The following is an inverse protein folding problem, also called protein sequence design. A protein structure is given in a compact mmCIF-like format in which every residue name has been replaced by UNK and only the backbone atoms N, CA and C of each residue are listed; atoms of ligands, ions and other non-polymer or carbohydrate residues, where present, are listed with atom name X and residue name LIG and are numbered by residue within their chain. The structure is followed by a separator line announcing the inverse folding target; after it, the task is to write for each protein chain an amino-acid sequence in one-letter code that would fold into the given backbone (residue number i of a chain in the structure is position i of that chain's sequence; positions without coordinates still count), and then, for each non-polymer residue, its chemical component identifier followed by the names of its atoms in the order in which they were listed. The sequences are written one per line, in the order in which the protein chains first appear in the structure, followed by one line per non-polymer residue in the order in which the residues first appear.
data_IF_693676561994
#
_entry.id   IF_693676561994
#
_cell.length_a   1.000
_cell.length_b   1.000
_cell.length_c   1.000
_cell.angle_alpha   90.00
_cell.angle_beta   90.00
_cell.angle_gamma   90.00
#
_symmetry.space_group_name_H-M   'P 1'
#
loop_
_entity.id
_entity.type
_entity.pdbx_description
1 polymer ?
#
# COMPACT_ATOMS: atom_id res chain seq x y z
N UNK A 1 24.05 -10.47 8.23
CA UNK A 1 23.10 -11.38 7.95
C UNK A 1 21.64 -11.55 7.23
N UNK A 2 20.97 -10.53 6.80
CA UNK A 2 20.25 -10.28 5.59
C UNK A 2 21.00 -11.05 4.24
N UNK A 3 21.75 -10.65 3.80
CA UNK A 3 22.57 -10.85 2.51
C UNK A 3 22.77 -12.49 2.15
N UNK A 4 23.55 -12.89 3.56
CA UNK A 4 23.74 -14.41 3.66
C UNK A 4 22.06 -15.26 3.24
N UNK A 5 21.37 -14.61 3.44
CA UNK A 5 19.80 -15.21 3.71
C UNK A 5 19.06 -15.12 2.06
N UNK A 6 19.83 -14.59 1.29
CA UNK A 6 19.14 -14.03 0.16
C UNK A 6 19.85 -15.24 -0.80
N UNK A 7 21.33 -15.27 -0.50
CA UNK A 7 22.30 -16.04 -1.56
C UNK A 7 21.69 -17.61 -1.27
N UNK A 8 20.67 -18.00 -0.10
CA UNK A 8 20.53 -19.28 -0.06
C UNK A 8 19.24 -19.67 -0.68
N UNK A 9 18.53 -18.41 -0.75
CA UNK A 9 17.33 -18.71 -1.55
C UNK A 9 17.49 -18.76 -3.02
N UNK A 10 18.17 -17.92 -3.36
CA UNK A 10 18.67 -18.36 -4.79
C UNK A 10 19.68 -19.83 -5.68
N UNK A 11 20.06 -20.07 -4.46
CA UNK A 11 20.96 -21.61 -5.09
C UNK A 11 22.16 -21.23 -5.10
N UNK A 12 22.85 -20.36 -4.85
CA UNK A 12 24.71 -19.75 -5.49
C UNK A 12 25.45 -20.37 -3.96
N UNK A 13 24.81 -20.69 -2.86
CA UNK A 13 25.62 -21.62 -1.80
C UNK A 13 24.92 -22.52 -1.23
N UNK A 14 25.76 -23.58 -1.84
CA UNK A 14 25.15 -24.98 -0.83
C UNK A 14 25.93 -25.32 0.25
N UNK A 15 25.60 -25.35 1.23
CA UNK A 15 25.92 -25.73 2.43
C UNK A 15 25.63 -27.07 2.69
N UNK A 16 26.01 -28.36 1.88
CA UNK A 16 26.11 -29.84 2.21
C UNK A 16 27.29 -29.94 2.05
N UNK A 17 28.25 -30.94 3.14
CA UNK A 17 29.53 -31.91 3.23
C UNK A 17 28.62 -32.94 2.31
N UNK A 18 29.34 -33.11 1.13
CA UNK A 18 28.80 -34.52 0.42
C UNK A 18 29.98 -35.34 1.02
N UNK A 19 29.85 -36.38 1.46
CA UNK A 19 30.85 -37.55 1.47
C UNK A 19 30.40 -38.38 0.09
N UNK A 20 31.58 -38.45 -0.20
CA UNK A 20 32.07 -38.99 -1.56
C UNK A 20 31.82 -40.76 -0.61
N UNK A 21 30.50 -41.68 -0.87
CA UNK A 21 31.06 -43.36 -0.63
C UNK A 21 31.48 -43.71 -2.34
N UNK A 22 32.45 -43.62 -2.78
CA UNK A 22 32.92 -44.48 -3.64
C UNK A 22 32.27 -45.85 -3.62
N UNK A 23 31.54 -46.00 -4.99
CA UNK A 23 30.87 -47.37 -5.21
C UNK A 23 31.77 -48.33 -5.62
N UNK A 24 32.82 -49.24 -4.56
CA UNK A 24 33.19 -50.97 -5.30
C UNK A 24 32.01 -51.42 -5.51
N UNK A 25 32.37 -52.12 -6.84
CA UNK A 25 31.90 -53.39 -7.70
C UNK A 25 31.96 -54.26 -6.70
N UNK A 26 31.14 -54.82 -6.13
CA UNK A 26 31.36 -56.48 -5.69
C UNK A 26 30.19 -57.22 -5.60
N UNK A 27 29.76 -57.98 -6.58
CA UNK A 27 28.61 -58.69 -6.56
C UNK A 27 28.63 -60.08 -5.71
N UNK A 28 27.79 -60.23 -5.12
CA UNK A 28 27.76 -60.90 -3.93
C UNK A 28 26.22 -60.94 -3.26
N UNK A 29 25.14 -61.65 -3.42
CA UNK A 29 24.24 -61.10 -3.28
C UNK A 29 23.92 -61.83 -1.91
N UNK A 30 23.78 -61.37 -0.58
CA UNK A 30 23.88 -61.59 0.88
C UNK A 30 22.49 -62.47 0.81
N UNK A 31 22.45 -63.82 0.78
CA UNK A 31 21.36 -64.30 0.71
C UNK A 31 20.92 -64.74 2.06
N UNK A 32 19.88 -64.00 2.68
CA UNK A 32 19.81 -64.21 4.70
C UNK A 32 19.13 -65.51 4.58
N UNK A 33 19.25 -66.21 5.38
CA UNK A 33 18.30 -67.48 5.61
C UNK A 33 17.46 -67.22 7.60
N UNK A 34 16.06 -67.51 6.55
CA UNK A 34 15.17 -67.20 8.15
C UNK A 34 14.63 -68.19 8.22
N UNK A 35 14.35 -69.12 9.53
CA UNK A 35 13.90 -69.80 10.29
C UNK A 35 12.04 -70.06 9.82
N UNK A 36 11.04 -70.30 8.78
CA UNK A 36 10.07 -70.41 8.85
C UNK A 36 9.09 -70.22 10.11
N UNK A 37 9.61 -70.56 11.56
CA UNK A 37 8.60 -70.25 12.94
C UNK A 37 9.38 -68.84 13.71
N UNK A 38 10.12 -68.16 12.80
CA UNK A 38 11.03 -67.06 13.42
C UNK A 38 11.43 -67.11 14.40
N UNK A 39 12.25 -67.88 14.99
CA UNK A 39 12.40 -68.62 16.13
C UNK A 39 13.66 -67.45 16.52
N UNK A 40 14.60 -67.45 15.44
CA UNK A 40 16.13 -67.01 15.47
C UNK A 40 16.28 -65.79 14.58
N UNK A 41 16.97 -64.73 14.74
CA UNK A 41 17.39 -63.82 13.84
C UNK A 41 17.58 -64.56 12.31
N UNK A 42 17.67 -63.75 11.24
CA UNK A 42 18.70 -64.13 9.80
C UNK A 42 19.58 -64.53 10.36
N UNK A 43 20.06 -65.47 9.29
CA UNK A 43 21.59 -66.23 9.23
C UNK A 43 22.12 -66.21 8.12
N UNK A 44 23.53 -65.99 7.74
CA UNK A 44 23.90 -65.63 6.74
C UNK A 44 24.27 -67.16 5.91
N UNK A 45 24.03 -68.42 6.76
CA UNK A 45 24.58 -69.52 6.18
C UNK A 45 23.43 -70.30 6.42
N UNK A 46 23.26 -71.41 4.90
CA UNK A 46 22.60 -72.05 5.25
C UNK A 46 21.96 -73.83 5.91
N UNK A 47 21.22 -73.50 6.71
CA UNK A 47 21.14 -74.84 7.89
C UNK A 47 19.78 -74.67 8.51
N UNK A 48 20.30 -75.65 9.57
CA UNK A 48 18.57 -75.67 11.01
C UNK A 48 18.93 -75.02 11.87
N UNK A 49 17.71 -74.40 11.93
CA UNK A 49 17.63 -73.40 13.03
C UNK A 49 18.05 -74.18 14.70
N UNK A 50 18.57 -73.17 15.37
CA UNK A 50 19.11 -74.20 16.30
C UNK A 50 18.14 -74.18 17.62
N UNK A 51 16.76 -73.62 17.39
CA UNK A 51 15.97 -73.35 18.39
C UNK A 51 14.77 -74.77 18.32
N UNK A 52 14.38 -74.83 17.01
CA UNK A 52 12.97 -75.61 16.20
C UNK A 52 13.88 -76.83 15.22
N UNK A 53 14.83 -77.07 15.40
CA UNK A 53 15.64 -77.79 14.12
C UNK A 53 14.84 -77.99 12.59
N UNK A 54 13.66 -76.94 12.32
CA UNK A 54 13.57 -76.96 11.23
C UNK A 54 14.85 -75.79 10.02
N UNK A 55 14.60 -76.62 8.71
CA UNK A 55 15.57 -75.91 7.53
C UNK A 55 15.23 -74.53 7.46
N UNK A 56 16.19 -73.99 7.44
CA UNK A 56 16.44 -72.40 7.26
C UNK A 56 16.33 -72.36 5.34
N UNK A 57 15.56 -70.91 5.29
CA UNK A 57 14.92 -70.93 3.96
C UNK A 57 15.57 -69.78 3.53
N UNK A 58 15.94 -69.99 2.39
CA UNK A 58 16.86 -68.13 1.74
C UNK A 58 15.52 -67.41 1.83
N UNK A 59 15.60 -66.49 2.61
CA UNK A 59 14.93 -65.08 2.49
C UNK A 59 14.80 -64.84 1.16
N UNK A 60 14.33 -65.15 0.36
CA UNK A 60 13.76 -64.55 -1.03
C UNK A 60 13.27 -62.91 -0.76
N UNK A 61 14.04 -62.12 -0.30
CA UNK A 61 13.93 -60.68 -0.63
C UNK A 61 13.33 -60.51 -2.37
N UNK A 62 11.75 -60.03 -2.01
CA UNK A 62 10.79 -60.23 -3.45
C UNK A 62 11.75 -58.75 -3.60
N UNK A 63 12.38 -59.06 -5.05
CA UNK A 63 12.71 -57.99 -5.53
C UNK A 63 12.26 -56.79 -5.41
N UNK A 64 13.54 -55.53 -5.59
CA UNK A 64 12.86 -54.61 -5.84
C UNK A 64 13.68 -53.24 -4.57
N UNK A 65 14.48 -52.51 -4.51
CA UNK A 65 14.83 -51.79 -4.09
C UNK A 65 14.02 -51.05 -3.44
N UNK A 66 13.89 -51.19 -1.95
CA UNK A 66 12.86 -51.04 -1.18
C UNK A 66 13.58 -49.97 -0.43
N UNK A 67 13.07 -48.87 -0.70
CA UNK A 67 13.64 -47.50 -0.07
C UNK A 67 12.51 -48.30 1.56
N UNK A 68 13.62 -48.01 3.09
CA UNK A 68 13.15 -47.76 3.76
C UNK A 68 11.16 -47.42 4.42
N UNK A 69 11.15 -46.52 3.82
CA UNK A 69 10.05 -46.42 3.71
C UNK A 69 8.56 -46.48 2.53
N UNK A 70 8.69 -47.69 2.21
CA UNK A 70 8.00 -48.15 1.51
C UNK A 70 7.53 -49.68 1.40
N UNK A 71 6.11 -49.60 1.61
CA UNK A 71 5.47 -51.08 1.54
C UNK A 71 5.32 -51.78 0.56
N UNK A 72 5.34 -52.79 0.02
CA UNK A 72 5.10 -53.43 -1.21
C UNK A 72 3.50 -54.67 -0.68
N UNK A 73 2.77 -53.91 -1.00
CA UNK A 73 1.84 -55.03 -0.90
C UNK A 73 1.11 -55.39 -1.99
N UNK A 74 0.74 -57.16 -1.88
CA UNK A 74 0.19 -57.75 -3.18
C UNK A 74 -1.21 -57.34 -3.42
N UNK A 75 -1.16 -56.56 -5.00
CA UNK A 75 -2.38 -56.57 -5.35
C UNK A 75 -3.65 -57.28 -5.21
N UNK A 76 -3.68 -58.29 -4.91
CA UNK A 76 -5.02 -59.25 -4.23
C UNK A 76 -5.03 -58.92 -2.35
N UNK A 77 -4.07 -58.71 -1.74
CA UNK A 77 -4.35 -58.31 -0.28
C UNK A 77 -4.59 -56.75 -0.93
N UNK A 78 -4.43 -55.93 -1.14
CA UNK A 78 -5.21 -55.04 -1.63
C UNK A 78 -6.50 -54.37 -1.95
N UNK A 79 -7.19 -55.13 -2.40
CA UNK A 79 -8.39 -55.45 -3.16
C UNK A 79 -9.09 -56.15 -1.20
N UNK A 80 -8.63 -57.08 -0.95
CA UNK A 80 -9.66 -57.22 0.28
C UNK A 80 -9.34 -56.82 1.32
N UNK A 81 -8.48 -55.93 1.65
CA UNK A 81 -8.04 -55.08 2.50
C UNK A 81 -8.92 -53.24 2.04
N UNK A 82 -9.07 -52.96 0.73
CA UNK A 82 -9.74 -51.79 0.31
C UNK A 82 -9.50 -50.72 0.27
N UNK A 83 -7.81 -50.72 0.29
CA UNK A 83 -6.82 -49.94 0.27
C UNK A 83 -6.78 -49.22 -0.97
N UNK A 84 -7.52 -47.79 -0.55
CA UNK A 84 -7.08 -46.95 -1.66
C UNK A 84 -6.05 -45.67 -1.62
N UNK A 85 -5.27 -45.56 -2.56
CA UNK A 85 -4.21 -44.68 -2.95
C UNK A 85 -5.08 -42.88 -3.34
N UNK A 86 -4.49 -41.95 -3.26
CA UNK A 86 -4.62 -41.22 -4.06
C UNK A 86 -3.67 -40.34 -4.11
N UNK A 87 -3.03 -39.94 -5.60
CA UNK A 87 -1.79 -39.16 -5.89
C UNK A 87 -2.12 -37.68 -5.06
N UNK A 88 -1.13 -37.34 -4.14
CA UNK A 88 -0.84 -36.07 -3.56
C UNK A 88 -0.57 -34.96 -4.66
N UNK A 89 -1.26 -33.72 -4.80
CA UNK A 89 -1.13 -32.65 -5.69
C UNK A 89 -1.02 -31.75 -5.03
N UNK A 90 -0.16 -30.78 -4.88
CA UNK A 90 0.21 -29.22 -5.02
C UNK A 90 -0.63 -28.63 -5.40
N UNK A 91 -1.81 -27.63 -4.73
CA UNK A 91 -2.70 -26.96 -5.26
C UNK A 91 -2.68 -25.99 -4.61
N UNK A 92 -3.03 -24.39 -5.05
CA UNK A 92 -3.66 -23.41 -4.34
C UNK A 92 -4.68 -23.20 -3.37
N UNK A 93 -4.94 -23.20 -2.12
CA UNK A 93 -5.23 -23.44 -0.82
C UNK A 93 -6.34 -21.88 -0.84
N UNK A 94 -7.22 -21.72 -1.01
CA UNK A 94 -8.08 -20.71 -0.63
C UNK A 94 -8.39 -20.47 0.95
N UNK A 95 -8.61 -19.86 1.76
CA UNK A 95 -9.30 -19.53 3.04
C UNK A 95 -9.51 -18.39 2.52
N UNK A 96 -11.47 -18.45 2.86
CA UNK A 96 -12.05 -17.06 3.45
C UNK A 96 -12.07 -16.86 4.81
N UNK A 97 -11.78 -15.63 5.01
CA UNK A 97 -11.96 -15.40 5.94
C UNK A 97 -13.07 -14.22 6.23
N UNK A 98 -13.63 -14.28 7.27
CA UNK A 98 -15.20 -13.11 7.22
C UNK A 98 -14.44 -12.45 8.74
N UNK A 99 -14.89 -11.08 8.41
CA UNK A 99 -13.96 -10.24 10.07
C UNK A 99 -15.40 -9.05 9.86
N UNK A 100 -15.10 -8.55 10.57
CA UNK A 100 -16.58 -7.37 11.15
C UNK A 100 -15.42 -6.29 11.06
N UNK A 101 -15.98 -5.27 10.45
CA UNK A 101 -15.12 -4.13 10.89
C UNK A 101 -15.98 -2.61 10.24
N UNK A 102 -15.60 -1.64 10.52
CA UNK A 102 -15.98 -0.10 10.41
C UNK A 102 -15.60 0.78 9.30
N UNK A 103 -16.57 1.05 8.02
CA UNK A 103 -15.53 1.87 7.44
C UNK A 103 -15.98 3.22 8.14
N UNK A 104 -14.53 4.06 7.88
CA UNK A 104 -13.93 5.28 8.26
C UNK A 104 -13.39 5.86 6.78
N UNK A 105 -13.18 7.21 7.21
CA UNK A 105 -12.51 7.86 5.99
C UNK A 105 -11.41 7.80 6.26
N UNK A 106 -10.68 8.09 4.97
CA UNK A 106 -9.15 7.86 5.06
C UNK A 106 -8.74 9.55 5.64
N UNK A 107 -8.10 9.32 7.01
CA UNK A 107 -7.82 11.04 7.66
C UNK A 107 -6.85 11.46 6.46
N UNK A 108 -5.51 10.95 5.78
CA UNK A 108 -4.57 10.82 4.68
C UNK A 108 -5.51 12.03 3.70
N UNK A 109 -6.50 12.07 3.38
CA UNK A 109 -7.48 12.41 2.57
C UNK A 109 -8.18 13.57 2.88
N UNK A 110 -8.49 13.90 4.31
CA UNK A 110 -9.46 14.75 4.99
C UNK A 110 -8.60 15.92 4.72
N UNK A 111 -9.39 17.36 4.67
CA UNK A 111 -9.00 18.32 4.20
C UNK A 111 -10.11 19.54 5.04
N UNK A 112 -9.28 20.52 5.53
CA UNK A 112 -10.19 21.16 6.22
C UNK A 112 -10.18 22.57 5.49
N UNK A 113 -11.20 23.40 5.11
CA UNK A 113 -11.25 24.47 4.49
C UNK A 113 -11.66 25.70 5.70
N UNK A 114 -10.80 26.37 5.62
CA UNK A 114 -10.92 27.41 6.91
C UNK A 114 -10.60 28.91 6.28
N UNK A 115 -11.60 29.94 6.76
CA UNK A 115 -11.42 31.21 6.25
C UNK A 115 -9.94 31.59 6.17
N UNK A 116 -9.33 32.32 5.53
CA UNK A 116 -8.16 32.99 5.57
C UNK A 116 -8.14 34.52 5.95
N UNK A 117 -9.30 35.25 5.80
CA UNK A 117 -8.98 36.42 6.00
C UNK A 117 -10.39 36.47 7.21
N UNK A 118 -10.70 37.43 7.74
CA UNK A 118 -11.88 37.88 8.70
C UNK A 118 -12.78 38.53 7.74
N UNK A 119 -14.34 37.78 7.56
CA UNK A 119 -14.97 38.18 6.87
C UNK A 119 -16.54 38.16 7.34
N UNK A 120 -17.75 38.10 6.52
CA UNK A 120 -18.99 38.15 6.92
C UNK A 120 -19.27 36.77 5.49
N UNK A 121 -19.59 35.85 5.57
CA UNK A 121 -20.12 34.38 4.50
C UNK A 121 -21.44 34.71 3.72
N UNK A 122 -21.32 35.78 2.63
CA UNK A 122 -22.42 36.07 2.75
C UNK A 122 -23.40 35.05 1.73
N UNK A 123 -22.67 34.31 1.19
CA UNK A 123 -23.08 32.71 0.77
C UNK A 123 -22.85 31.83 0.75
N UNK A 124 -23.62 30.10 0.99
CA UNK A 124 -22.87 29.08 0.77
C UNK A 124 -23.32 28.31 -0.51
N UNK A 125 -22.40 28.07 -1.27
CA UNK A 125 -22.98 27.52 -2.88
C UNK A 125 -23.18 25.64 -2.21
N UNK A 126 -22.19 25.24 -1.01
CA UNK A 126 -22.10 23.48 -0.88
C UNK A 126 -22.89 23.61 0.21
N UNK A 127 -24.35 23.69 0.42
CA UNK A 127 -24.93 24.40 1.53
C UNK A 127 -25.54 22.94 2.33
N UNK A 128 -25.62 21.87 1.94
CA UNK A 128 -25.77 20.67 2.60
C UNK A 128 -24.17 19.52 2.44
N UNK A 129 -24.46 18.95 3.88
CA UNK A 129 -23.49 17.56 3.46
C UNK A 129 -23.61 16.80 2.39
N UNK A 130 -22.67 15.91 1.76
CA UNK A 130 -22.85 15.16 0.80
C UNK A 130 -22.49 15.84 -0.53
N UNK A 131 -22.54 17.00 -0.72
CA UNK A 131 -22.13 17.42 -1.87
C UNK A 131 -20.89 17.03 -2.52
N UNK A 132 -20.75 16.92 -3.65
CA UNK A 132 -19.73 16.55 -4.04
C UNK A 132 -19.03 18.04 -5.34
N UNK A 133 -18.00 18.06 -4.49
CA UNK A 133 -17.27 19.30 -5.14
C UNK A 133 -16.05 18.84 -5.91
N UNK A 134 -15.78 19.35 -7.00
CA UNK A 134 -14.12 19.48 -8.02
C UNK A 134 -13.25 21.40 -7.56
N UNK A 135 -12.20 20.46 -7.75
CA UNK A 135 -11.01 21.05 -7.26
C UNK A 135 -11.44 22.62 -8.38
N UNK A 136 -11.24 24.05 -7.75
CA UNK A 136 -11.81 25.60 -8.11
C UNK A 136 -13.20 25.62 -8.27
N UNK A 137 -14.71 24.74 -8.02
CA UNK A 137 -15.50 24.96 -7.42
C UNK A 137 -15.72 26.26 -6.52
N UNK A 138 -16.72 27.19 -6.36
CA UNK A 138 -17.16 27.92 -5.82
C UNK A 138 -17.46 26.95 -4.53
N UNK A 139 -17.18 27.39 -2.96
CA UNK A 139 -17.58 27.01 -1.97
C UNK A 139 -18.22 28.34 -1.25
N UNK A 140 -17.93 29.48 -1.23
CA UNK A 140 -18.45 30.31 -0.14
C UNK A 140 -18.09 31.41 -0.86
N UNK A 141 -18.90 32.79 -0.58
CA UNK A 141 -18.83 33.67 -0.98
C UNK A 141 -18.56 34.76 0.20
N UNK A 142 -17.20 35.35 0.57
CA UNK A 142 -16.72 35.81 1.62
C UNK A 142 -16.58 37.62 0.96
N UNK A 143 -17.38 38.37 2.08
CA UNK A 143 -17.16 39.84 1.86
C UNK A 143 -16.11 39.96 3.04
N UNK A 144 -14.88 40.76 2.59
CA UNK A 144 -13.77 40.97 3.58
C UNK A 144 -13.29 42.13 3.31
N UNK A 145 -13.44 43.27 4.20
CA UNK A 145 -12.98 44.62 4.48
C UNK A 145 -11.40 44.71 4.09
N UNK A 146 -10.69 43.45 4.56
CA UNK A 146 -9.17 43.44 4.28
C UNK A 146 -8.74 43.23 3.26
N UNK A 147 -9.75 41.72 2.46
CA UNK A 147 -9.77 41.54 0.92
C UNK A 147 -9.42 43.02 0.01
N UNK A 148 -10.46 43.73 0.73
CA UNK A 148 -10.76 45.07 -0.59
C UNK A 148 -9.89 46.43 -0.50
N UNK A 149 -9.01 46.37 0.61
CA UNK A 149 -8.10 47.01 1.04
C UNK A 149 -6.90 46.41 0.38
N UNK A 150 -6.48 44.97 0.31
CA UNK A 150 -5.78 44.36 -0.39
C UNK A 150 -5.31 44.64 -1.77
N UNK A 151 -6.66 44.61 -2.42
CA UNK A 151 -6.88 44.54 -4.07
C UNK A 151 -6.39 45.94 -4.23
N UNK A 152 -7.42 46.97 -3.62
CA UNK A 152 -7.12 48.31 -3.85
C UNK A 152 -5.55 48.51 -3.54
N UNK A 153 -4.60 48.01 -2.64
CA UNK A 153 -3.05 48.08 -2.52
C UNK A 153 -2.53 47.63 -4.15
N UNK A 154 -2.85 46.26 -4.50
CA UNK A 154 -2.23 45.73 -5.45
C UNK A 154 -2.20 46.70 -6.94
N UNK A 155 -3.79 47.42 -6.92
CA UNK A 155 -4.11 47.82 -8.11
C UNK A 155 -3.25 49.37 -8.69
N UNK A 156 -3.01 50.22 -6.94
CA UNK A 156 -2.35 50.57 -7.08
C UNK A 156 -0.48 50.91 -6.95
N UNK A 157 -0.05 49.55 -6.94
CA UNK A 157 1.10 49.61 -6.82
C UNK A 157 1.72 48.74 -8.53
N UNK A 158 0.89 48.50 -9.20
CA UNK A 158 0.39 47.87 -10.66
C UNK A 158 0.86 49.24 -11.40
N UNK A 159 -0.17 49.79 -11.29
CA UNK A 159 -0.16 51.62 -11.37
C UNK A 159 1.21 52.06 -11.41
N UNK A 160 1.24 52.14 -10.37
CA UNK A 160 2.97 52.93 -10.09
C UNK A 160 4.57 51.96 -10.76
N UNK A 161 4.00 50.75 -10.50
CA UNK A 161 5.19 50.07 -11.65
C UNK A 161 5.01 50.60 -12.55
N UNK A 162 3.76 50.46 -13.84
CA UNK A 162 3.35 50.74 -14.99
C UNK A 162 4.36 52.30 -15.05
N UNK A 163 3.93 53.09 -14.29
CA UNK A 163 4.35 54.53 -14.75
C UNK A 163 5.84 54.67 -14.48
N UNK A 164 6.48 53.75 -13.20
CA UNK A 164 7.91 53.81 -13.33
C UNK A 164 8.54 53.14 -14.33
N UNK A 165 8.08 52.46 -15.04
CA UNK A 165 8.92 51.49 -16.19
C UNK A 165 9.48 52.40 -17.13
N UNK A 166 9.76 53.86 -17.05
CA UNK A 166 10.58 54.67 -17.97
C UNK A 166 11.36 55.46 -17.25
N UNK A 167 11.15 55.65 -16.02
CA UNK A 167 11.66 56.40 -14.96
C UNK A 167 13.44 56.23 -14.85
N UNK A 168 13.85 57.31 -15.32
CA UNK A 168 15.60 57.81 -15.13
C UNK A 168 15.74 57.00 -13.63
N UNK A 169 15.23 56.90 -12.94
CA UNK A 169 15.25 56.18 -11.18
C UNK A 169 15.61 55.32 -11.09
N UNK A 170 16.38 54.04 -11.53
CA UNK A 170 16.60 52.45 -11.15
C UNK A 170 16.20 52.27 -10.03
N UNK A 171 16.00 52.77 -8.92
CA UNK A 171 15.65 52.42 -7.96
C UNK A 171 14.01 52.91 -7.25
N UNK A 172 13.64 53.65 -7.92
CA UNK A 172 12.45 53.57 -7.50
C UNK A 172 11.68 52.97 -8.44
N UNK A 173 12.11 52.39 -9.78
CA UNK A 173 11.34 51.38 -10.45
C UNK A 173 11.49 50.43 -9.66
N UNK A 174 13.02 49.84 -8.93
CA UNK A 174 12.89 48.76 -8.23
C UNK A 174 12.40 48.81 -7.34
N UNK A 175 11.96 49.45 -6.36
CA UNK A 175 11.28 49.59 -5.32
C UNK A 175 9.41 49.09 -5.65
N UNK A 176 9.07 50.08 -6.99
CA UNK A 176 7.61 49.83 -7.50
C UNK A 176 7.35 48.40 -7.93
N UNK A 177 8.34 47.60 -8.34
CA UNK A 177 8.25 46.08 -8.25
C UNK A 177 8.29 45.63 -7.00
N UNK A 178 9.10 45.50 -6.19
CA UNK A 178 8.76 44.66 -4.80
C UNK A 178 7.37 44.88 -3.99
N UNK A 179 6.95 46.23 -4.07
CA UNK A 179 5.84 46.74 -3.62
C UNK A 179 4.94 45.84 -4.47
N UNK A 180 4.86 45.93 -6.08
CA UNK A 180 3.90 44.93 -6.30
C UNK A 180 3.56 43.63 -6.27
N UNK A 181 5.39 43.19 -6.19
CA UNK A 181 5.41 41.76 -5.70
C UNK A 181 5.06 41.25 -4.22
N UNK A 182 4.89 42.15 -3.50
CA UNK A 182 4.72 41.81 -1.96
C UNK A 182 3.25 42.36 -1.92
N UNK A 183 2.51 42.86 -2.93
CA UNK A 183 0.80 43.18 -2.54
C UNK A 183 -0.07 42.41 -3.07
N UNK A 184 0.90 40.79 -4.64
CA UNK A 184 0.65 40.35 -5.21
C UNK A 184 0.42 38.70 -4.07
N UNK A 185 1.42 39.06 -3.27
CA UNK A 185 1.94 37.79 -2.37
C UNK A 185 1.07 37.98 -1.20
N UNK A 186 1.03 39.29 -1.12
CA UNK A 186 -0.03 39.12 0.26
C UNK A 186 -1.85 38.52 -0.38
N UNK A 187 -2.36 39.09 -1.38
CA UNK A 187 -3.45 38.30 -1.44
C UNK A 187 -3.49 36.65 -2.01
N UNK A 188 -2.30 36.15 -2.23
CA UNK A 188 -2.28 35.04 -2.43
C UNK A 188 -2.95 34.02 -0.95
N UNK A 189 -1.43 35.01 -0.11
CA UNK A 189 -1.89 34.20 1.49
C UNK A 189 -3.10 34.65 2.74
N UNK A 190 -3.84 35.74 1.60
CA UNK A 190 -4.78 36.17 1.71
C UNK A 190 -6.31 35.24 1.33
N UNK A 191 -5.72 33.99 0.57
CA UNK A 191 -6.60 32.82 0.06
C UNK A 191 -7.04 33.40 -1.48
N UNK A 192 -6.78 34.25 -2.04
CA UNK A 192 -6.87 34.15 -3.57
C UNK A 192 -6.07 33.38 -4.06
N UNK A 193 -6.61 32.99 -5.53
CA UNK A 193 -5.81 32.41 -6.49
C UNK A 193 -5.32 33.03 -7.61
N UNK A 194 -4.65 33.03 -8.35
CA UNK A 194 -3.63 33.71 -9.07
C UNK A 194 -4.85 34.01 -10.28
N UNK A 195 -6.06 32.81 -10.79
CA UNK A 195 -6.40 33.34 -11.75
C UNK A 195 -7.16 34.35 -11.50
N UNK A 196 -8.02 34.71 -10.04
CA UNK A 196 -8.22 35.70 -9.19
C UNK A 196 -7.99 37.00 -9.16
N UNK A 197 -6.53 36.87 -9.10
CA UNK A 197 -5.97 38.14 -8.93
C UNK A 197 -5.45 38.93 -10.65
N UNK A 198 -4.86 38.30 -11.32
CA UNK A 198 -5.04 38.14 -12.34
C UNK A 198 -6.32 38.48 -13.38
N UNK A 199 -7.43 38.21 -13.12
CA UNK A 199 -8.67 38.78 -13.37
C UNK A 199 -9.06 40.12 -12.40
N UNK A 200 -8.55 40.68 -11.55
CA UNK A 200 -8.55 41.69 -10.84
C UNK A 200 -7.94 42.56 -11.39
N UNK A 201 -6.33 42.28 -11.88
CA UNK A 201 -5.70 43.09 -12.48
C UNK A 201 -6.08 43.49 -13.73
N UNK A 202 -7.01 42.81 -14.79
CA UNK A 202 -7.33 42.95 -15.81
C UNK A 202 -8.79 44.00 -16.00
N UNK A 203 -9.54 43.68 -14.83
CA UNK A 203 -10.86 44.41 -14.47
C UNK A 203 -10.16 45.71 -13.96
N UNK A 204 -9.33 45.90 -13.22
CA UNK A 204 -9.02 46.94 -12.96
C UNK A 204 -9.26 47.66 -11.34
N UNK A 205 -10.75 46.97 -10.79
CA UNK A 205 -11.53 47.76 -10.19
C UNK A 205 -11.45 46.10 -9.25
N UNK A 206 -11.63 46.53 -7.95
CA UNK A 206 -11.42 45.73 -6.71
C UNK A 206 -12.77 45.68 -6.01
N UNK A 207 -13.23 44.12 -5.27
CA UNK A 207 -14.52 44.12 -5.09
C UNK A 207 -14.56 43.34 -3.68
N UNK A 208 -15.48 44.05 -2.57
CA UNK A 208 -15.23 43.77 -1.32
C UNK A 208 -15.91 41.96 -1.01
N UNK A 209 -16.29 41.27 -2.27
CA UNK A 209 -16.92 40.17 -2.32
C UNK A 209 -15.71 38.85 -2.80
N UNK A 210 -15.47 38.17 -2.46
CA UNK A 210 -14.64 37.06 -3.11
C UNK A 210 -14.87 35.55 -2.75
N UNK A 211 -14.92 35.06 -4.50
CA UNK A 211 -15.53 33.58 -4.11
C UNK A 211 -14.17 32.97 -3.34
N UNK A 212 -14.51 31.87 -2.28
CA UNK A 212 -13.55 31.22 -1.99
C UNK A 212 -13.71 29.59 -2.85
N UNK A 213 -12.92 29.69 -3.11
CA UNK A 213 -12.80 28.14 -4.07
C UNK A 213 -11.94 26.51 -3.70
N UNK A 214 -12.81 25.78 -3.72
CA UNK A 214 -12.54 23.99 -3.84
C UNK A 214 -10.59 23.60 -3.68
N UNK A 215 -9.95 23.87 -2.38
CA UNK A 215 -8.67 23.23 -3.14
C UNK A 215 -8.14 22.05 -3.45
N UNK A 216 -9.53 21.22 -3.29
CA UNK A 216 -9.40 19.62 -3.94
C UNK A 216 -10.60 19.64 -4.88
N UNK A 217 -10.88 18.45 -4.73
CA UNK A 217 -11.88 17.60 -5.38
C UNK A 217 -12.19 16.42 -4.46
N UNK A 218 -13.61 16.76 -3.92
CA UNK A 218 -14.18 15.32 -3.15
C UNK A 218 -15.26 15.70 -2.33
N UNK A 219 -15.88 14.76 -1.39
CA UNK A 219 -17.56 15.05 -0.93
C UNK A 219 -17.67 15.92 0.40
N UNK A 220 -18.11 17.39 0.57
CA UNK A 220 -18.35 17.99 2.04
C UNK A 220 -18.92 16.78 3.10
N UNK A 221 -18.04 16.66 3.83
CA UNK A 221 -18.31 15.60 5.44
C UNK A 221 -19.10 16.55 6.04
N UNK A 222 -18.64 17.76 6.35
CA UNK A 222 -19.50 18.89 7.04
C UNK A 222 -19.36 20.18 7.08
N UNK A 223 -20.03 20.83 7.25
CA UNK A 223 -20.45 22.27 7.72
C UNK A 223 -20.09 22.82 8.73
N UNK A 224 -19.58 23.71 8.67
CA UNK A 224 -19.15 24.28 10.19
C UNK A 224 -20.12 25.49 10.10
N UNK A 225 -20.00 26.43 9.43
CA UNK A 225 -20.19 27.73 9.15
C UNK A 225 -22.17 27.59 8.51
N UNK A 226 -22.74 28.78 9.16
CA UNK A 226 -24.32 29.04 7.95
C UNK A 226 -24.07 30.22 7.35
N UNK A 227 -24.85 30.58 6.78
CA UNK A 227 -24.80 31.76 5.54
C UNK A 227 -24.68 32.62 6.34
N UNK A 228 -24.68 33.71 6.01
CA UNK A 228 -24.42 35.81 7.06
C UNK A 228 -23.54 35.39 8.21
N UNK A 229 -22.95 34.44 8.38
CA UNK A 229 -21.93 34.64 9.86
C UNK A 229 -21.26 35.21 9.57
N UNK A 230 -20.43 35.71 10.61
CA UNK A 230 -19.24 35.99 10.83
C UNK A 230 -17.88 35.39 10.87
N UNK A 231 -17.26 34.86 10.21
CA UNK A 231 -15.84 34.20 10.47
C UNK A 231 -14.50 35.05 10.21
N UNK A 232 -13.85 34.12 11.79
CA UNK A 232 -12.51 34.49 11.91
C UNK A 232 -11.42 34.14 10.87
N UNK A 233 -10.16 34.40 10.54
CA UNK A 233 -9.23 33.94 9.97
C UNK A 233 -8.70 32.63 10.88
N UNK A 234 -8.26 31.46 9.98
CA UNK A 234 -8.47 30.18 10.66
C UNK A 234 -9.69 29.16 10.87
N UNK A 235 -11.08 29.95 10.93
CA UNK A 235 -11.90 29.39 11.30
C UNK A 235 -12.56 28.37 9.85
N UNK A 236 -12.61 27.38 10.59
CA UNK A 236 -13.69 26.16 9.63
C UNK A 236 -15.19 26.74 8.88
N UNK A 237 -15.11 26.42 7.90
CA UNK A 237 -16.19 26.52 7.08
C UNK A 237 -16.83 25.08 6.67
N UNK A 238 -15.46 24.17 6.16
CA UNK A 238 -16.12 22.69 5.48
C UNK A 238 -14.95 21.86 6.30
N UNK A 239 -15.39 20.61 6.06
CA UNK A 239 -14.89 19.33 6.18
C UNK A 239 -14.79 18.96 4.51
N UNK A 240 -14.17 18.50 3.62
CA UNK A 240 -13.65 17.43 2.75
C UNK A 240 -13.24 16.24 3.00
#
# INVERSE_FOLDING_TARGET
IVALGVAQRFGFISAGGGGEHSNAAGGGEDVRYICPMMCTPPQSEPGRCPVCAMELVPATSGGGNSDSRSVQIDPAARRVANIRTVAVRSMPMTRTIRAIGELNYDEGTLKTISAYVDGRLDRLYADYTGVVVKKGDHLALVYSPRLYSGQVELLLAKKAREESRNSTLARVAQSNRNLYESSRQRLIEQGMTEAQIDALEQAGEANSRMHLCAPISGTVIEKFAVEGQYVKEGQAIYKL
#
